data_IF_924066423557
#
_entry.id   IF_924066423557
#
_cell.length_a   1.000
_cell.length_b   1.000
_cell.length_c   1.000
_cell.angle_alpha   90.00
_cell.angle_beta   90.00
_cell.angle_gamma   90.00
#
_symmetry.space_group_name_H-M   'P 1'
#
loop_
_entity.id
_entity.type
_entity.pdbx_description
1 polymer ?
#
# COMPACT_ATOMS: atom_id res chain seq x y z
N UNK A 1 -11.27 -8.50 5.61
CA UNK A 1 -9.68 -8.69 5.46
C UNK A 1 -9.31 -8.26 6.72
N UNK A 2 -8.58 -9.76 7.10
CA UNK A 2 -7.50 -8.93 8.58
C UNK A 2 -6.72 -7.88 8.59
N UNK A 3 -6.82 -7.00 8.99
CA UNK A 3 -6.53 -5.52 9.71
C UNK A 3 -5.13 -5.90 9.52
N UNK A 4 -4.25 -6.83 10.32
CA UNK A 4 -3.29 -6.95 9.94
C UNK A 4 -2.49 -6.86 8.95
N UNK A 5 -2.41 -7.34 8.03
CA UNK A 5 -1.49 -7.55 6.94
C UNK A 5 -1.28 -6.21 6.30
N UNK A 6 -2.19 -5.25 6.10
CA UNK A 6 -2.06 -4.23 5.55
C UNK A 6 -0.95 -3.05 6.63
N UNK A 7 -1.50 -3.19 7.78
CA UNK A 7 -1.03 -2.51 9.08
C UNK A 7 0.29 -2.92 8.92
N UNK A 8 1.19 -4.60 8.84
CA UNK A 8 2.40 -4.94 8.80
C UNK A 8 2.90 -4.36 7.30
N UNK A 9 2.35 -4.37 6.36
CA UNK A 9 3.25 -3.47 5.02
C UNK A 9 3.00 -2.32 5.11
N UNK A 10 2.35 -1.53 6.38
CA UNK A 10 2.52 -0.10 6.36
C UNK A 10 3.37 0.48 7.36
N UNK A 11 3.60 -0.38 8.48
CA UNK A 11 5.04 -0.39 8.95
C UNK A 11 6.05 -0.64 8.55
N UNK A 12 6.04 -1.93 7.58
CA UNK A 12 7.13 -2.20 6.87
C UNK A 12 7.83 -0.88 5.87
N UNK A 13 7.08 -0.69 5.07
CA UNK A 13 7.19 0.50 4.51
C UNK A 13 7.89 1.64 5.21
N UNK A 14 7.25 1.99 5.95
CA UNK A 14 7.40 3.64 7.10
C UNK A 14 8.88 3.21 7.60
N UNK A 15 9.07 1.88 8.45
CA UNK A 15 10.30 1.94 8.52
C UNK A 15 11.38 1.63 7.22
N UNK A 16 11.45 1.17 5.77
CA UNK A 16 11.79 1.16 4.81
C UNK A 16 12.64 2.75 4.60
N UNK A 17 11.16 3.70 4.57
CA UNK A 17 11.87 5.42 4.39
C UNK A 17 13.04 5.93 5.71
N UNK A 18 12.48 5.37 6.89
CA UNK A 18 13.39 5.80 7.77
C UNK A 18 14.81 5.03 7.70
N UNK A 19 14.83 3.92 7.24
CA UNK A 19 15.97 3.04 6.41
C UNK A 19 16.73 4.22 5.45
N UNK A 20 16.38 4.99 4.85
CA UNK A 20 16.84 5.65 3.86
C UNK A 20 17.75 6.87 4.54
N UNK A 21 16.92 7.33 5.94
CA UNK A 21 17.54 8.52 6.32
C UNK A 21 18.66 8.26 7.29
N UNK A 22 18.66 6.74 8.07
CA UNK A 22 19.67 6.47 8.36
C UNK A 22 20.70 5.76 7.87
N UNK A 23 20.86 5.57 6.37
CA UNK A 23 21.85 5.35 5.64
C UNK A 23 22.30 7.11 5.33
N UNK A 24 21.59 7.61 5.06
CA UNK A 24 22.39 8.90 4.68
C UNK A 24 23.03 9.82 6.18
N UNK A 25 22.92 9.51 7.19
CA UNK A 25 24.04 9.91 8.01
C UNK A 25 22.59 10.80 8.86
N UNK A 26 21.70 11.05 8.57
CA UNK A 26 20.31 11.75 9.44
C UNK A 26 20.35 11.15 10.84
N UNK A 27 20.02 11.92 11.95
CA UNK A 27 20.15 11.57 13.24
C UNK A 27 18.58 10.95 13.81
N UNK A 28 18.52 10.08 14.09
CA UNK A 28 17.62 8.98 14.23
C UNK A 28 16.37 10.34 15.55
N UNK A 29 15.34 10.79 15.03
CA UNK A 29 14.52 11.28 15.79
C UNK A 29 13.35 10.43 16.59
N UNK A 30 13.47 9.67 17.44
CA UNK A 30 12.59 8.83 17.68
C UNK A 30 11.27 9.48 18.59
N UNK A 31 11.14 10.84 18.99
CA UNK A 31 9.85 11.24 19.01
C UNK A 31 8.96 11.15 17.59
N UNK A 32 9.33 12.35 16.39
CA UNK A 32 9.32 11.84 14.72
C UNK A 32 9.37 10.30 14.53
N UNK A 33 9.58 9.36 14.88
CA UNK A 33 9.59 8.30 14.76
C UNK A 33 8.42 7.80 15.19
N UNK A 34 7.86 7.42 16.45
CA UNK A 34 6.97 6.81 17.25
C UNK A 34 5.79 7.58 16.41
N UNK A 35 6.03 8.97 16.63
CA UNK A 35 4.15 9.66 16.31
C UNK A 35 4.02 9.82 14.71
N UNK A 36 5.07 10.02 13.70
CA UNK A 36 4.69 9.50 12.05
C UNK A 36 4.26 7.89 12.14
N UNK A 37 5.00 6.93 12.69
CA UNK A 37 4.26 5.40 12.68
C UNK A 37 2.89 5.51 12.66
N UNK A 38 2.58 6.16 14.57
CA UNK A 38 1.19 5.82 14.92
C UNK A 38 0.20 6.84 13.92
N UNK A 39 0.63 8.20 12.82
CA UNK A 39 0.14 8.42 12.07
C UNK A 39 -0.64 7.53 10.52
N UNK A 40 0.68 6.51 10.73
CA UNK A 40 0.91 5.85 9.40
C UNK A 40 -0.41 4.87 9.92
N UNK A 41 -0.14 4.23 11.16
CA UNK A 41 -0.66 3.53 11.34
C UNK A 41 -2.36 3.52 11.54
N UNK A 42 -2.74 4.52 11.72
CA UNK A 42 -4.25 5.30 11.79
C UNK A 42 -4.74 5.86 10.69
N UNK A 43 -4.15 6.49 9.66
CA UNK A 43 -4.28 6.68 8.31
C UNK A 43 -4.16 5.02 7.28
N UNK A 44 -3.93 4.50 7.98
CA UNK A 44 -3.67 2.80 7.04
C UNK A 44 -5.33 2.29 7.62
N UNK A 45 -5.38 2.42 9.10
CA UNK A 45 -6.74 2.10 10.03
C UNK A 45 -8.18 2.50 8.81
N UNK A 46 -8.00 4.00 8.72
CA UNK A 46 -9.21 4.50 8.33
C UNK A 46 -9.20 4.19 6.57
N UNK A 47 -8.26 3.80 5.69
CA UNK A 47 -8.29 3.40 4.47
C UNK A 47 -8.67 1.69 4.53
N UNK A 48 -8.98 1.22 5.91
CA UNK A 48 -9.38 0.17 5.60
C UNK A 48 -11.18 0.15 6.55
N UNK A 49 -11.61 1.14 7.03
CA UNK A 49 -12.43 1.30 7.59
C UNK A 49 -13.74 1.98 6.54
N UNK A 50 -12.82 2.91 5.69
CA UNK A 50 -14.10 4.24 5.13
C UNK A 50 -14.99 3.30 4.36
N UNK A 51 -13.82 2.46 3.36
CA UNK A 51 -14.66 1.70 2.48
C UNK A 51 -15.73 0.77 2.56
N UNK A 52 -15.99 0.49 4.11
CA UNK A 52 -17.39 -0.40 4.40
C UNK A 52 -18.08 0.27 5.07
N UNK A 53 -17.71 2.03 5.32
CA UNK A 53 -18.74 2.72 5.90
C UNK A 53 -19.68 3.09 4.96
N UNK A 54 -18.47 4.06 3.15
CA UNK A 54 -19.60 3.61 2.40
C UNK A 54 -20.13 2.34 1.68
N UNK A 55 -20.47 1.39 1.89
CA UNK A 55 -20.42 0.58 0.84
C UNK A 55 -22.28 0.62 0.50
N UNK A 56 -22.23 0.45 -0.64
CA UNK A 56 -23.42 -0.28 -1.57
C UNK A 56 -24.31 -0.70 -0.70
N UNK A 57 -25.63 -0.38 -0.69
CA UNK A 57 -26.82 -1.04 -0.18
C UNK A 57 -27.02 -2.07 -1.16
N UNK A 58 -26.93 -1.85 -2.67
CA UNK A 58 -26.87 -3.19 -3.17
C UNK A 58 -25.89 -4.35 -3.22
N UNK A 59 -24.65 -3.86 -2.44
CA UNK A 59 -23.83 -5.40 -1.82
C UNK A 59 -24.62 -6.46 -0.85
N UNK A 60 -24.62 -7.01 -0.58
CA UNK A 60 -25.12 -8.64 -0.39
C UNK A 60 -24.86 -8.18 1.47
N UNK A 61 -25.85 -8.72 1.80
CA UNK A 61 -25.19 -8.65 3.77
C UNK A 61 -24.27 -9.96 3.88
N UNK A 62 -23.82 -9.65 4.87
CA UNK A 62 -22.33 -10.48 5.57
C UNK A 62 -23.39 -11.60 6.25
N UNK A 63 -22.96 -12.65 6.83
CA UNK A 63 -24.17 -13.69 7.30
C UNK A 63 -23.67 -13.55 8.52
N UNK A 64 -25.08 -13.52 9.08
CA UNK A 64 -26.31 -12.84 10.20
C UNK A 64 -26.02 -11.10 10.14
N UNK A 65 -25.89 -10.67 9.02
CA UNK A 65 -26.44 -9.29 8.84
C UNK A 65 -27.52 -9.17 8.94
N UNK A 66 -28.57 -7.88 9.83
CA UNK A 66 -29.52 -7.73 9.36
C UNK A 66 -29.87 -6.01 8.86
N UNK A 67 -30.22 -5.10 8.56
CA UNK A 67 -30.30 -4.12 7.95
C UNK A 67 -29.93 -2.81 8.66
N UNK A 68 -30.70 -3.21 9.84
CA UNK A 68 -30.40 -2.40 11.19
C UNK A 68 -29.06 -2.79 11.36
N UNK A 69 -28.52 -4.06 12.22
CA UNK A 69 -26.94 -4.27 12.04
C UNK A 69 -26.31 -3.44 11.38
N UNK A 70 -26.45 -3.22 9.99
CA UNK A 70 -25.38 -2.81 9.01
C UNK A 70 -25.48 -1.18 9.51
N UNK A 71 -26.44 -0.57 9.81
CA UNK A 71 -26.31 1.07 10.06
C UNK A 71 -25.59 1.09 11.17
N UNK A 72 -26.16 0.47 11.99
CA UNK A 72 -25.28 0.38 13.07
C UNK A 72 -23.61 0.56 13.13
N UNK A 73 -23.25 -0.50 12.44
CA UNK A 73 -21.97 -0.96 12.28
C UNK A 73 -21.63 -0.14 11.05
N UNK A 74 -22.37 0.76 10.06
CA UNK A 74 -21.58 1.95 9.65
C UNK A 74 -21.45 3.28 10.52
N UNK A 75 -22.12 3.34 11.25
CA UNK A 75 -22.14 4.17 12.30
C UNK A 75 -20.85 3.97 13.29
N UNK A 76 -20.63 2.84 13.95
CA UNK A 76 -19.35 2.65 14.41
C UNK A 76 -18.15 3.11 13.44
N UNK A 77 -17.88 2.24 12.40
CA UNK A 77 -17.05 2.54 11.41
C UNK A 77 -16.60 4.35 11.01
N UNK A 78 -17.87 4.81 11.33
CA UNK A 78 -17.42 6.19 11.01
C UNK A 78 -17.20 7.16 12.18
N UNK A 79 -17.59 7.22 13.37
CA UNK A 79 -17.15 7.52 14.69
C UNK A 79 -15.65 7.01 14.52
N UNK A 80 -15.38 6.00 14.66
CA UNK A 80 -13.85 5.14 14.82
C UNK A 80 -12.85 5.91 13.77
N UNK A 81 -13.43 5.90 12.86
CA UNK A 81 -12.36 6.74 11.40
C UNK A 81 -12.50 8.17 11.40
N UNK A 82 -13.45 8.85 12.48
CA UNK A 82 -13.25 10.51 12.66
C UNK A 82 -12.42 10.35 13.72
N UNK A 83 -12.35 9.32 14.89
CA UNK A 83 -11.73 9.58 16.36
C UNK A 83 -10.29 9.44 15.54
N UNK A 84 -10.21 8.66 14.33
CA UNK A 84 -8.94 8.06 14.28
C UNK A 84 -8.26 9.73 13.60
N UNK A 85 -9.27 10.04 12.60
CA UNK A 85 -8.91 11.43 12.08
C UNK A 85 -8.05 12.32 13.13
N UNK A 86 -9.24 12.56 14.43
CA UNK A 86 -9.10 13.53 15.16
C UNK A 86 -7.64 13.65 15.87
N UNK A 87 -7.26 12.12 16.06
CA UNK A 87 -5.71 12.00 16.79
C UNK A 87 -4.64 11.91 15.91
N UNK A 88 -4.73 12.05 14.56
CA UNK A 88 -4.10 12.13 13.35
C UNK A 88 -3.74 13.56 13.53
N UNK A 89 -4.98 14.99 13.56
CA UNK A 89 -4.73 16.14 13.65
C UNK A 89 -3.81 16.50 14.61
N UNK A 90 -4.31 15.66 16.15
CA UNK A 90 -3.42 16.28 17.18
C UNK A 90 -1.80 15.62 16.88
N UNK A 91 -1.37 14.61 16.49
CA UNK A 91 -0.19 14.11 16.20
C UNK A 91 0.72 15.25 15.50
N UNK A 92 0.04 15.33 14.30
CA UNK A 92 0.31 16.14 13.44
C UNK A 92 0.77 18.00 13.89
N UNK A 93 -0.53 18.50 14.94
CA UNK A 93 0.16 19.66 15.60
C UNK A 93 1.29 19.04 16.97
N UNK A 94 1.29 17.77 17.37
CA UNK A 94 2.96 17.80 18.49
C UNK A 94 3.51 18.23 17.37
N UNK A 95 3.87 17.12 16.38
CA UNK A 95 4.67 17.33 15.74
C UNK A 95 5.19 18.63 15.25
N UNK A 96 4.18 19.69 14.81
CA UNK A 96 4.12 20.80 14.53
C UNK A 96 5.29 22.05 15.99
N UNK A 97 4.44 22.15 16.85
CA UNK A 97 4.67 23.09 17.77
C UNK A 97 6.02 22.53 18.20
N UNK A 98 6.42 21.47 17.75
CA UNK A 98 7.83 20.85 18.91
C UNK A 98 9.15 20.79 16.88
N UNK A 99 8.26 21.59 16.50
CA UNK A 99 9.47 21.89 15.14
C UNK A 99 9.96 21.08 14.53
N UNK A 100 8.82 19.65 14.54
CA UNK A 100 9.33 18.01 13.69
C UNK A 100 8.71 17.25 12.69
N UNK A 101 7.95 18.60 12.31
CA UNK A 101 6.84 18.43 11.13
C UNK A 101 7.15 19.65 9.85
N UNK A 102 8.60 19.35 9.18
CA UNK A 102 8.84 19.89 7.87
C UNK A 102 7.44 20.06 6.69
N UNK A 103 8.01 20.82 5.74
CA UNK A 103 6.93 21.41 4.68
C UNK A 103 6.60 20.26 4.19
N UNK A 104 7.77 19.03 3.33
CA UNK A 104 7.63 17.97 3.02
C UNK A 104 6.92 17.14 3.39
N UNK A 105 6.99 16.66 4.72
CA UNK A 105 6.37 15.77 5.37
C UNK A 105 4.68 16.20 5.61
N UNK A 106 4.79 17.35 6.02
CA UNK A 106 3.44 17.71 5.73
C UNK A 106 2.51 17.80 4.79
N UNK A 107 3.20 18.56 3.16
CA UNK A 107 2.47 17.74 1.96
C UNK A 107 2.05 16.43 1.69
N UNK A 108 2.97 15.48 2.40
CA UNK A 108 2.83 13.96 1.88
C UNK A 108 1.49 13.27 2.82
N UNK A 109 1.77 14.18 4.03
CA UNK A 109 0.86 13.83 4.87
C UNK A 109 -1.04 14.49 4.67
N UNK A 110 -0.85 15.41 3.78
CA UNK A 110 -1.92 15.67 2.97
C UNK A 110 -2.25 14.93 1.79
N UNK A 111 -1.11 14.39 1.16
CA UNK A 111 -1.26 13.58 0.15
C UNK A 111 -2.40 12.16 0.17
N UNK A 112 -1.54 11.48 1.47
CA UNK A 112 -1.80 10.16 2.52
C UNK A 112 -3.31 10.63 2.39
N UNK A 113 -3.98 11.67 3.33
CA UNK A 113 -4.93 11.98 3.80
C UNK A 113 -6.52 11.70 1.82
N UNK A 114 -5.22 13.17 1.42
CA UNK A 114 -6.43 13.17 -0.25
C UNK A 114 -6.42 11.78 -0.79
N UNK A 115 -5.23 10.63 -0.90
CA UNK A 115 -5.93 9.52 -1.41
C UNK A 115 -6.46 9.03 -0.65
N UNK A 116 -6.89 8.44 0.41
CA UNK A 116 -7.67 7.98 1.61
C UNK A 116 -8.94 8.57 1.58
N UNK A 117 -9.08 9.50 1.34
CA UNK A 117 -10.94 10.57 0.74
C UNK A 117 -10.69 9.39 -0.62
N UNK A 118 -9.98 9.96 -1.43
CA UNK A 118 -10.60 10.19 -2.94
C UNK A 118 -10.73 8.69 -3.16
N UNK A 119 -10.20 7.38 -2.28
CA UNK A 119 -10.42 5.98 -2.45
C UNK A 119 -11.37 5.36 -2.27
N UNK A 120 -11.62 6.04 -0.86
CA UNK A 120 -13.37 5.51 -0.61
C UNK A 120 -14.62 6.32 -0.01
N UNK A 121 -14.51 7.78 0.01
CA UNK A 121 -15.69 8.96 -0.31
C UNK A 121 -15.96 9.11 -1.64
N UNK A 122 -17.65 9.31 -1.38
CA UNK A 122 -18.39 10.03 -2.53
C UNK A 122 -17.61 11.17 -2.63
N UNK A 123 -17.54 12.49 -3.50
CA UNK A 123 -18.39 11.35 -5.17
C UNK A 123 -17.43 10.78 -5.62
N UNK A 124 -15.67 11.18 -5.31
CA UNK A 124 -14.56 10.18 -5.63
C UNK A 124 -15.06 8.59 -5.85
N UNK A 125 -14.65 8.33 -4.70
CA UNK A 125 -14.78 6.99 -4.47
C UNK A 125 -13.86 5.66 -5.60
N UNK A 126 -12.76 5.81 -5.48
CA UNK A 126 -12.01 4.73 -6.87
C UNK A 126 -11.62 3.61 -6.52
N UNK A 127 -12.32 2.82 -5.27
CA UNK A 127 -12.39 1.52 -5.13
C UNK A 127 -13.29 0.80 -5.99
N UNK A 128 -14.66 1.86 -5.95
CA UNK A 128 -15.69 1.25 -7.19
C UNK A 128 -15.47 1.66 -8.42
N UNK A 129 -14.32 2.19 -9.42
CA UNK A 129 -14.04 2.98 -10.56
C UNK A 129 -12.86 2.15 -10.92
N UNK A 130 -12.00 1.19 -10.66
CA UNK A 130 -11.42 1.12 -11.03
C UNK A 130 -9.85 0.88 -10.92
N UNK A 131 -10.13 1.80 -9.91
CA UNK A 131 -8.26 2.75 -10.19
C UNK A 131 -8.15 2.27 -8.58
N UNK A 132 -9.04 1.78 -7.50
CA UNK A 132 -8.03 2.03 -6.20
C UNK A 132 -7.06 1.14 -5.98
N UNK A 133 -7.00 -0.16 -6.63
CA UNK A 133 -5.68 -0.68 -6.71
C UNK A 133 -4.02 0.42 -6.55
N UNK A 134 -4.60 1.10 -7.86
CA UNK A 134 -3.20 1.95 -8.20
C UNK A 134 -3.09 3.09 -6.81
N UNK A 135 -4.36 3.73 -6.39
CA UNK A 135 -3.94 4.77 -5.18
C UNK A 135 -3.60 3.94 -3.90
N UNK A 136 -3.87 2.70 -3.87
CA UNK A 136 -3.66 1.69 -2.77
C UNK A 136 -2.36 1.15 -2.64
N UNK A 137 -1.26 0.98 -3.75
CA UNK A 137 0.20 0.94 -4.24
C UNK A 137 1.13 2.03 -4.35
N UNK A 138 0.29 3.22 -4.50
CA UNK A 138 0.94 4.25 -4.95
C UNK A 138 1.31 5.07 -3.08
N UNK A 139 -0.10 5.17 -2.62
CA UNK A 139 0.01 5.15 -0.59
C UNK A 139 0.87 4.45 0.35
N UNK A 140 0.56 2.82 -0.08
CA UNK A 140 1.72 2.22 0.52
C UNK A 140 3.53 1.98 0.24
N UNK A 141 3.59 2.15 -1.22
CA UNK A 141 5.15 2.12 -1.72
C UNK A 141 5.54 3.76 -1.43
N UNK A 142 5.00 4.66 -1.89
CA UNK A 142 5.52 5.74 -2.13
C UNK A 142 5.33 6.81 -1.05
N UNK A 143 4.44 7.09 -0.70
CA UNK A 143 3.62 8.05 0.48
C UNK A 143 4.21 7.60 1.83
N UNK A 144 3.82 6.34 2.37
CA UNK A 144 4.56 5.82 3.01
C UNK A 144 5.94 5.59 4.11
N UNK A 145 6.66 5.43 2.89
CA UNK A 145 8.25 5.47 3.17
C UNK A 145 8.65 7.27 2.69
N UNK A 146 7.95 8.14 1.70
CA UNK A 146 7.92 9.46 1.97
C UNK A 146 7.83 10.29 3.03
N UNK A 147 6.85 9.94 3.92
CA UNK A 147 6.30 10.50 5.35
C UNK A 147 7.86 9.92 6.00
N UNK A 148 8.31 9.07 6.21
CA UNK A 148 8.61 8.20 7.38
C UNK A 148 10.26 9.09 6.83
N UNK A 149 11.16 9.20 5.52
CA UNK A 149 12.15 9.71 5.60
C UNK A 149 11.95 11.18 5.96
N UNK A 150 11.18 11.75 5.27
CA UNK A 150 10.97 13.53 5.20
C UNK A 150 10.55 13.99 6.97
N UNK A 151 10.18 13.38 7.60
CA UNK A 151 9.97 13.14 9.22
C UNK A 151 11.02 13.03 9.70
N UNK A 152 12.86 12.14 9.58
CA UNK A 152 13.93 12.27 9.80
C UNK A 152 14.56 13.47 9.31
N UNK A 153 14.63 13.52 7.93
CA UNK A 153 15.63 13.97 7.23
C UNK A 153 15.80 15.42 6.87
N UNK A 154 13.77 15.81 7.18
CA UNK A 154 13.47 17.43 6.64
C UNK A 154 13.89 17.96 5.47
N UNK A 155 14.18 16.66 4.35
CA UNK A 155 14.28 17.21 3.16
C UNK A 155 13.76 16.06 2.16
N UNK A 156 13.81 15.77 1.03
CA UNK A 156 13.49 15.11 -0.03
C UNK A 156 15.04 14.46 -0.36
N UNK A 157 14.84 13.25 -0.89
CA UNK A 157 16.11 12.72 -1.37
C UNK A 157 15.77 11.91 -2.62
N UNK A 158 16.54 11.55 -3.83
CA UNK A 158 16.54 10.96 -5.08
C UNK A 158 16.29 9.73 -4.43
N UNK A 159 16.90 8.70 -3.22
CA UNK A 159 16.21 7.26 -3.46
C UNK A 159 14.85 7.19 -2.50
N UNK A 160 14.27 8.15 -2.23
CA UNK A 160 12.59 8.27 -2.51
C UNK A 160 12.00 7.73 -4.08
N UNK A 161 12.84 7.81 -5.23
CA UNK A 161 12.11 6.94 -6.43
C UNK A 161 12.74 5.70 -6.47
N UNK A 162 13.34 5.13 -5.55
CA UNK A 162 12.72 3.77 -5.26
C UNK A 162 11.38 3.12 -4.91
N UNK A 163 10.51 4.15 -4.56
CA UNK A 163 9.04 3.89 -4.00
C UNK A 163 7.88 3.90 -5.65
N UNK A 164 9.16 4.04 -6.74
CA UNK A 164 8.35 3.85 -8.39
C UNK A 164 8.24 2.50 -8.35
N UNK A 165 9.55 1.83 -8.58
CA UNK A 165 9.52 0.40 -8.89
C UNK A 165 8.58 -0.31 -7.63
N UNK A 166 8.80 -0.01 -6.47
CA UNK A 166 7.93 -0.53 -5.41
C UNK A 166 6.19 -0.80 -5.02
N UNK A 167 5.96 0.66 -6.26
CA UNK A 167 4.74 0.89 -6.49
C UNK A 167 4.28 0.00 -7.72
N UNK A 168 4.88 -0.37 -8.73
CA UNK A 168 4.61 -1.70 -9.36
C UNK A 168 4.71 -3.01 -8.48
N UNK A 169 5.27 -2.95 -7.68
CA UNK A 169 5.09 -4.50 -6.81
C UNK A 169 3.89 -4.47 -6.18
N UNK A 170 3.60 -3.03 -5.43
CA UNK A 170 2.25 -3.01 -4.79
C UNK A 170 0.97 -3.49 -5.34
N UNK A 171 1.33 -2.42 -6.36
CA UNK A 171 0.00 -2.50 -7.49
C UNK A 171 -0.30 -4.06 -7.57
N UNK A 172 1.24 -4.83 -8.43
CA UNK A 172 0.78 -6.65 -8.66
C UNK A 172 -0.01 -6.92 -7.91
N UNK A 173 0.41 -6.98 -6.28
CA UNK A 173 0.13 -7.32 -5.39
C UNK A 173 -1.57 -7.51 -4.91
N UNK A 174 -1.94 -6.01 -4.97
CA UNK A 174 -3.43 -6.00 -5.23
C UNK A 174 -4.35 -5.92 -6.18
N UNK A 175 -3.55 -6.13 -7.55
CA UNK A 175 -4.39 -6.71 -8.16
C UNK A 175 -4.50 -8.14 -8.16
N UNK A 176 -3.86 -8.72 -7.46
CA UNK A 176 -3.73 -10.24 -7.36
C UNK A 176 -4.62 -10.32 -6.27
N UNK A 177 -4.56 -9.39 -5.20
CA UNK A 177 -5.79 -10.29 -4.32
C UNK A 177 -7.03 -10.20 -4.51
N UNK A 178 -7.73 -9.64 -6.21
CA UNK A 178 -8.82 -9.39 -6.35
C UNK A 178 -9.56 -10.35 -7.47
N UNK A 179 -8.75 -11.14 -7.70
CA UNK A 179 -8.77 -12.51 -8.41
C UNK A 179 -9.65 -13.41 -7.53
N UNK A 180 -9.68 -14.15 -6.44
CA UNK A 180 -10.22 -14.65 -5.62
C UNK A 180 -11.96 -13.87 -5.36
N UNK A 181 -12.36 -13.17 -5.33
CA UNK A 181 -13.64 -12.54 -5.07
C UNK A 181 -14.10 -12.07 -7.07
N UNK A 182 -13.38 -12.42 -7.96
CA UNK A 182 -13.96 -11.68 -8.91
C UNK A 182 -15.39 -12.30 -9.46
N UNK A 183 -15.44 -13.32 -9.13
CA UNK A 183 -16.92 -13.67 -9.09
C UNK A 183 -17.86 -13.27 -9.07
N UNK A 184 -17.98 -13.04 -7.13
CA UNK A 184 -18.71 -11.67 -6.63
C UNK A 184 -18.73 -10.08 -7.02
N UNK A 185 -17.41 -9.73 -7.08
CA UNK A 185 -17.05 -8.71 -7.73
C UNK A 185 -18.45 -8.22 -8.95
N UNK A 186 -18.38 -9.06 -9.95
CA UNK A 186 -19.17 -9.12 -11.18
C UNK A 186 -20.49 -9.65 -10.49
N UNK A 187 -21.05 -10.08 -9.75
CA UNK A 187 -22.53 -10.62 -9.43
C UNK A 187 -23.02 -9.40 -8.77
N UNK A 188 -21.78 -8.40 -8.20
CA UNK A 188 -22.62 -7.36 -7.43
C UNK A 188 -22.17 -5.69 -8.17
N UNK A 189 -21.69 -5.80 -9.17
CA UNK A 189 -20.83 -4.88 -10.07
C UNK A 189 -20.45 -4.02 -9.43
N UNK A 190 -19.26 -4.35 -8.47
CA UNK A 190 -18.29 -4.15 -7.94
C UNK A 190 -17.32 -3.50 -8.95
N UNK A 191 -16.75 -2.65 -9.47
CA UNK A 191 -15.78 -2.10 -10.34
C UNK A 191 -14.26 -2.28 -9.81
N UNK A 192 -13.55 -3.21 -9.50
CA UNK A 192 -12.06 -3.39 -9.45
C UNK A 192 -11.35 -3.34 -10.73
N UNK A 193 -9.85 -2.93 -11.21
CA UNK A 193 -9.57 -3.02 -11.81
C UNK A 193 -9.12 -4.51 -13.10
N UNK A 194 -9.40 -5.69 -12.16
CA UNK A 194 -9.73 -6.85 -12.54
C UNK A 194 -11.52 -7.27 -13.17
N UNK A 195 -12.39 -6.36 -12.75
CA UNK A 195 -13.62 -6.59 -13.02
C UNK A 195 -14.12 -5.70 -14.62
N UNK A 196 -13.07 -4.37 -14.76
CA UNK A 196 -12.90 -3.68 -15.35
C UNK A 196 -12.33 -3.80 -16.71
N UNK A 197 -10.94 -4.91 -16.62
CA UNK A 197 -10.46 -5.00 -17.87
C UNK A 197 -10.32 -6.40 -18.41
N UNK A 198 -10.92 -7.15 -17.29
CA UNK A 198 -10.94 -8.57 -17.59
C UNK A 198 -9.54 -9.66 -17.45
N UNK A 199 -9.95 -10.70 -16.96
CA UNK A 199 -8.87 -11.52 -16.62
C UNK A 199 -8.17 -11.57 -17.98
N UNK A 200 -8.22 -11.69 -19.13
CA UNK A 200 -7.90 -11.89 -20.40
C UNK A 200 -6.32 -10.50 -20.57
N UNK A 201 -7.06 -8.96 -20.06
CA UNK A 201 -5.99 -8.11 -20.24
C UNK A 201 -4.84 -7.98 -18.47
N UNK A 202 -5.53 -8.42 -17.65
CA UNK A 202 -4.73 -8.07 -16.19
C UNK A 202 -3.94 -9.35 -15.97
N UNK A 203 -3.78 -10.32 -16.64
CA UNK A 203 -2.63 -11.42 -16.35
C UNK A 203 -1.55 -10.92 -16.99
N UNK A 204 -1.21 -10.77 -18.47
CA UNK A 204 -0.58 -10.05 -18.39
C UNK A 204 -0.11 -8.87 -18.16
N UNK A 205 -1.15 -7.74 -17.96
CA UNK A 205 -0.67 -6.40 -17.19
C UNK A 205 0.40 -6.79 -15.97
N UNK A 206 -0.76 -7.81 -14.97
CA UNK A 206 0.48 -7.91 -13.89
C UNK A 206 1.96 -8.53 -14.21
N UNK A 207 2.05 -9.45 -15.08
CA UNK A 207 3.00 -10.05 -15.60
C UNK A 207 4.16 -8.94 -15.94
N UNK A 208 3.30 -7.64 -16.51
CA UNK A 208 4.19 -6.92 -16.95
C UNK A 208 4.59 -5.73 -15.76
N UNK A 209 4.16 -5.16 -14.90
CA UNK A 209 4.15 -4.03 -13.68
C UNK A 209 5.48 -5.30 -13.07
N UNK A 210 5.43 -6.33 -12.64
CA UNK A 210 6.48 -6.97 -11.84
C UNK A 210 7.49 -7.11 -13.01
N UNK A 211 7.68 -7.44 -14.23
CA UNK A 211 8.97 -7.40 -15.04
C UNK A 211 9.72 -5.78 -14.75
N UNK A 212 8.35 -4.62 -15.17
CA UNK A 212 8.90 -3.16 -15.26
C UNK A 212 9.45 -2.64 -13.99
N UNK A 213 9.00 -3.21 -12.54
CA UNK A 213 9.64 -3.04 -11.55
C UNK A 213 10.96 -3.49 -11.39
N UNK A 214 11.53 -4.83 -11.69
CA UNK A 214 12.63 -5.55 -11.59
C UNK A 214 13.52 -4.74 -12.53
N UNK A 215 12.77 -4.51 -13.60
CA UNK A 215 13.53 -3.33 -14.90
C UNK A 215 14.19 -1.99 -14.53
N UNK A 216 13.09 -1.29 -13.69
CA UNK A 216 13.64 -0.02 -13.44
C UNK A 216 14.67 -0.30 -11.67
N UNK A 217 14.54 -1.27 -11.24
CA UNK A 217 15.32 -1.77 -10.16
C UNK A 217 16.84 -1.79 -10.87
N UNK A 218 17.31 -2.55 -11.60
CA UNK A 218 18.23 -2.77 -13.08
C UNK A 218 18.80 -1.54 -13.31
N UNK A 219 17.82 -0.70 -13.58
CA UNK A 219 18.09 1.13 -14.04
C UNK A 219 18.53 2.27 -13.13
N UNK A 220 18.29 1.77 -11.80
CA UNK A 220 18.21 2.68 -10.57
C UNK A 220 19.70 3.16 -10.64
N UNK A 221 21.04 2.48 -11.16
CA UNK A 221 22.44 3.09 -11.11
C UNK A 221 22.31 4.70 -12.39
N UNK A 222 21.48 4.83 -13.05
CA UNK A 222 20.83 6.14 -13.74
C UNK A 222 20.45 7.32 -13.22
N UNK A 223 20.21 6.65 -12.22
CA UNK A 223 19.76 8.14 -11.20
C UNK A 223 20.62 8.52 -9.90
N UNK A 224 21.52 7.85 -10.49
CA UNK A 224 22.93 7.20 -9.31
C UNK A 224 22.62 6.91 -7.55
N UNK A 225 21.59 5.41 -8.02
CA UNK A 225 21.80 4.81 -6.87
C UNK A 225 22.24 3.69 -7.37
N UNK A 226 23.19 2.91 -6.56
CA UNK A 226 23.95 1.91 -6.62
C UNK A 226 23.15 0.83 -6.90
N UNK A 227 23.91 -0.35 -7.90
CA UNK A 227 23.29 -1.49 -7.82
C UNK A 227 23.65 -2.46 -6.43
N UNK A 228 25.00 -2.40 -5.54
CA UNK A 228 25.31 -2.58 -4.32
C UNK A 228 24.14 -2.45 -3.58
N UNK A 229 23.19 -1.34 -3.14
CA UNK A 229 22.25 -1.26 -2.49
C UNK A 229 21.03 -1.62 -2.78
N UNK A 230 20.61 -2.02 -3.96
CA UNK A 230 19.24 -2.66 -4.14
C UNK A 230 19.20 -4.31 -5.13
N UNK A 231 20.47 -4.67 -4.74
CA UNK A 231 20.71 -6.24 -5.16
C UNK A 231 19.69 -7.09 -4.44
N UNK A 232 19.55 -6.77 -3.29
CA UNK A 232 18.58 -7.58 -2.26
C UNK A 232 17.38 -8.12 -2.75
N UNK A 233 16.94 -6.83 -3.40
CA UNK A 233 15.77 -6.98 -3.68
C UNK A 233 15.68 -8.02 -4.63
N UNK A 234 16.84 -8.48 -5.62
CA UNK A 234 16.55 -9.33 -6.75
C UNK A 234 16.37 -10.95 -5.99
N UNK A 235 16.56 -10.80 -4.34
CA UNK A 235 16.44 -12.10 -4.24
C UNK A 235 14.94 -12.83 -3.76
N UNK A 236 14.45 -11.61 -4.18
CA UNK A 236 12.85 -12.31 -5.02
C UNK A 236 12.28 -12.29 -5.73
N UNK A 237 13.01 -12.26 -6.88
CA UNK A 237 12.85 -12.76 -8.25
C UNK A 237 12.24 -14.49 -8.45
N UNK A 238 12.93 -15.09 -7.54
CA UNK A 238 12.08 -16.63 -7.78
C UNK A 238 10.16 -16.78 -7.62
N UNK A 239 10.48 -16.26 -6.49
CA UNK A 239 9.01 -15.80 -5.97
C UNK A 239 8.49 -14.91 -6.89
N UNK A 240 8.61 -13.85 -7.78
CA UNK A 240 8.07 -13.75 -8.88
C UNK A 240 8.05 -14.16 -9.98
N UNK A 241 8.64 -14.81 -10.02
CA UNK A 241 8.57 -15.85 -11.73
C UNK A 241 7.92 -17.06 -11.08
N UNK A 242 7.39 -17.43 -10.15
CA UNK A 242 6.66 -18.85 -9.48
C UNK A 242 5.74 -17.92 -9.47
N UNK A 243 4.98 -16.76 -8.90
CA UNK A 243 4.09 -16.08 -8.98
C UNK A 243 3.41 -15.82 -10.11
N UNK A 244 4.30 -15.25 -11.23
CA UNK A 244 3.50 -15.53 -12.67
C UNK A 244 3.09 -16.63 -13.77
N UNK A 245 4.12 -17.80 -13.39
CA UNK A 245 3.71 -19.34 -13.35
C UNK A 245 2.45 -19.24 -12.48
N UNK A 246 1.93 -19.69 -11.80
CA UNK A 246 0.75 -19.55 -11.02
C UNK A 246 -0.30 -18.77 -11.93
N UNK A 247 -0.39 -17.55 -11.91
CA UNK A 247 -1.51 -16.66 -12.69
C UNK A 247 -1.78 -17.27 -13.90
N UNK A 248 -0.52 -17.74 -14.55
CA UNK A 248 -0.60 -17.83 -15.75
C UNK A 248 -1.31 -19.69 -16.39
N UNK A 249 -0.89 -20.27 -15.21
CA UNK A 249 -1.37 -21.51 -14.84
C UNK A 249 -3.05 -21.75 -14.37
N UNK A 250 -3.06 -20.51 -13.73
CA UNK A 250 -4.56 -20.45 -13.30
C UNK A 250 -5.58 -19.88 -14.81
N UNK A 251 -4.90 -18.98 -15.15
CA UNK A 251 -5.49 -18.37 -16.71
C UNK A 251 -5.78 -19.67 -17.40
N UNK A 252 -5.04 -20.77 -17.71
CA UNK A 252 -4.66 -21.25 -18.63
C UNK A 252 -6.36 -23.07 -18.03
N UNK A 253 -6.46 -22.40 -17.16
CA UNK A 253 -7.68 -23.14 -16.39
C UNK A 253 -7.21 -24.26 -15.52
N UNK A 254 -6.19 -23.84 -14.88
CA UNK A 254 -5.88 -25.12 -13.53
C UNK A 254 -6.40 -24.53 -12.36
N UNK A 255 -6.68 -25.36 -11.29
CA UNK A 255 -7.54 -25.06 -10.23
C UNK A 255 -6.54 -24.12 -9.00
N UNK A 256 -7.06 -22.76 -8.89
CA UNK A 256 -6.43 -21.95 -8.30
C UNK A 256 -6.12 -22.48 -6.71
N UNK A 257 -4.84 -22.27 -5.83
CA UNK A 257 -4.39 -22.59 -4.89
C UNK A 257 -4.53 -20.81 -4.64
N UNK A 258 -5.93 -20.10 -3.75
CA UNK A 258 -5.67 -18.87 -3.58
C UNK A 258 -4.44 -18.62 -2.48
N UNK A 259 -4.65 -19.22 -1.31
CA UNK A 259 -3.74 -18.63 -0.56
C UNK A 259 -1.78 -18.72 -1.13
N UNK A 260 -1.86 -20.22 -1.85
CA UNK A 260 -0.22 -19.88 -2.63
C UNK A 260 0.26 -18.89 -3.27
N UNK A 261 -1.35 -18.35 -4.30
CA UNK A 261 -1.09 -17.16 -4.96
C UNK A 261 -0.74 -15.81 -4.30
N UNK A 262 -2.33 -15.61 -2.94
CA UNK A 262 -1.47 -14.19 -2.32
C UNK A 262 -0.25 -14.44 -1.57
N UNK A 263 0.26 -15.62 -0.89
CA UNK A 263 1.36 -15.78 -0.11
C UNK A 263 2.55 -15.42 -1.18
N UNK A 264 2.66 -15.58 -2.29
CA UNK A 264 3.23 -15.67 -2.80
C UNK A 264 3.38 -13.73 -3.32
N UNK A 265 2.73 -13.46 -3.78
CA UNK A 265 2.39 -12.15 -4.02
C UNK A 265 2.74 -10.93 -2.73
N UNK A 266 2.61 -11.62 -1.75
CA UNK A 266 2.83 -10.67 -0.43
C UNK A 266 4.50 -11.44 0.19
N UNK A 267 4.90 -11.83 -0.22
CA UNK A 267 6.33 -12.31 -0.48
C UNK A 267 7.41 -11.48 -1.64
N UNK A 268 6.46 -11.43 -2.89
CA UNK A 268 7.44 -10.67 -3.40
C UNK A 268 7.32 -9.55 -3.15
N UNK A 269 6.28 -8.79 -3.19
CA UNK A 269 5.98 -7.08 -2.92
C UNK A 269 6.81 -7.13 -1.58
N UNK A 270 6.65 -7.91 0.17
CA UNK A 270 6.85 -7.86 1.25
C UNK A 270 8.56 -7.79 1.68
N UNK A 271 8.78 -8.67 0.67
CA UNK A 271 10.15 -9.29 1.03
C UNK A 271 11.32 -8.25 0.03
N UNK A 272 10.93 -7.65 -1.21
CA UNK A 272 11.29 -6.65 -1.35
C UNK A 272 11.83 -5.67 -0.81
N UNK A 273 10.60 -4.61 0.02
CA UNK A 273 10.81 -3.82 1.09
C UNK A 273 11.83 -4.18 2.02
N UNK A 274 11.30 -5.60 2.64
CA UNK A 274 12.32 -6.01 4.38
C UNK A 274 13.49 -6.31 3.57
N UNK A 275 13.78 -6.73 2.17
CA UNK A 275 15.21 -6.02 2.05
C UNK A 275 16.43 -5.06 1.87
N UNK A 276 15.35 -4.43 1.27
CA UNK A 276 15.68 -2.99 1.11
C UNK A 276 15.94 -2.42 2.07
N UNK A 277 15.11 -1.86 3.11
CA UNK A 277 15.12 -1.84 4.46
C UNK A 277 16.63 -2.34 5.20
N UNK A 278 16.81 -3.63 4.92
CA UNK A 278 17.89 -4.38 5.93
C UNK A 278 18.93 -4.07 5.48
N UNK A 279 19.12 -3.93 3.98
CA UNK A 279 20.53 -3.12 3.01
C UNK A 279 20.70 -1.93 3.65
N UNK A 280 19.78 -0.69 3.80
CA UNK A 280 20.03 0.48 4.08
C UNK A 280 20.47 0.29 5.53
N UNK A 281 20.15 -0.25 6.03
CA UNK A 281 20.62 -0.23 7.74
C UNK A 281 21.75 -1.18 7.68
N UNK A 282 21.85 -2.01 7.51
CA UNK A 282 23.67 -2.66 7.52
C UNK A 282 24.59 -2.23 7.01
N UNK A 283 24.74 -0.78 6.08
CA UNK A 283 25.54 0.00 5.35
C UNK A 283 25.49 1.47 5.47
#
# INVERSE_FOLDING_TARGET
MPLLIPLLLATLTYTFGVSIADYLGKPFLESSFWLGLLIVILTQTIMSLLPEVFRLDAEPLLENETRSKRQVRRNNLLYTSLACIVVIALTAYILFINDSLPLSSFLFLLLSLAIIFTYSTPPFRFINRGAGEFLLAVHLAYVIPSIAFTLQADETHRFLALGIPLTFLALAYFIVRNFQSFAQDQKYNRVTFLTRLGWQRVVPLHHLFVLLAYFLFTMSPLFGISLSLIWSVFLTLPFALFQIFLLRSISLGSKPNWTLLHATALAVFGLAVYFLTLTFWLR
#
